data_IF_908356017196
#
_entry.id   IF_908356017196
#
_cell.length_a   1.000
_cell.length_b   1.000
_cell.length_c   1.000
_cell.angle_alpha   90.00
_cell.angle_beta   90.00
_cell.angle_gamma   90.00
#
_symmetry.space_group_name_H-M   'P 1'
#
loop_
_entity.id
_entity.type
_entity.pdbx_description
1 polymer ?
#
# COMPACT_ATOMS: atom_id res chain seq x y z
N UNK A 1 -3.94 -18.49 -8.48
CA UNK A 1 -3.26 -17.38 -9.47
C UNK A 1 -2.21 -17.55 -10.11
N UNK A 2 -1.41 -17.91 -11.15
CA UNK A 2 -0.30 -17.53 -11.38
C UNK A 2 0.02 -15.76 -11.15
N UNK A 3 1.38 -16.01 -10.69
CA UNK A 3 1.97 -14.16 -10.50
C UNK A 3 3.59 -13.96 -10.60
N UNK A 4 3.43 -13.34 -11.78
CA UNK A 4 4.84 -12.96 -11.89
C UNK A 4 5.89 -11.78 -10.82
N UNK A 5 6.94 -11.84 -10.45
CA UNK A 5 7.59 -10.76 -10.04
C UNK A 5 8.79 -10.60 -10.74
N UNK A 6 9.40 -9.61 -11.21
CA UNK A 6 9.72 -8.92 -11.33
C UNK A 6 10.71 -8.26 -10.50
N UNK A 7 12.34 -8.68 -9.99
CA UNK A 7 12.94 -8.33 -9.25
C UNK A 7 13.04 -9.69 -7.95
N UNK A 8 13.97 -10.42 -7.71
CA UNK A 8 13.85 -11.30 -6.69
C UNK A 8 14.89 -10.79 -5.92
N UNK A 9 15.14 -9.39 -5.46
CA UNK A 9 15.57 -8.53 -4.20
C UNK A 9 15.46 -8.68 -3.12
N UNK A 10 15.59 -8.33 -1.69
CA UNK A 10 14.46 -9.02 -0.27
C UNK A 10 13.17 -8.54 -0.57
N UNK A 11 12.70 -7.72 -1.22
CA UNK A 11 11.30 -7.40 -1.25
C UNK A 11 10.25 -8.15 -2.17
N UNK A 12 11.08 -8.75 -3.33
CA UNK A 12 10.56 -9.68 -4.53
C UNK A 12 10.15 -10.90 -3.80
N UNK A 13 11.12 -11.39 -2.77
CA UNK A 13 11.29 -12.72 -2.44
C UNK A 13 10.36 -12.76 -0.99
N UNK A 14 9.71 -11.60 -0.44
CA UNK A 14 9.23 -11.50 1.02
C UNK A 14 7.58 -11.59 0.40
N UNK A 15 7.13 -10.77 -0.63
CA UNK A 15 6.10 -10.63 -1.52
C UNK A 15 5.30 -12.51 -1.80
N UNK A 16 6.81 -13.48 -2.15
CA UNK A 16 6.44 -14.43 -3.19
C UNK A 16 6.29 -15.44 -2.13
N UNK A 17 7.23 -15.56 -1.18
CA UNK A 17 6.65 -16.32 -0.01
C UNK A 17 5.16 -16.32 0.88
N UNK A 18 4.84 -14.96 0.68
CA UNK A 18 3.21 -14.17 1.27
C UNK A 18 2.08 -15.30 0.28
N UNK A 19 2.65 -15.11 -0.99
CA UNK A 19 1.65 -15.48 -1.96
C UNK A 19 1.86 -16.90 -2.21
N UNK A 20 2.65 -17.60 -1.51
CA UNK A 20 3.00 -19.17 -1.96
C UNK A 20 2.04 -18.88 -0.92
N UNK A 21 2.14 -18.75 0.17
CA UNK A 21 1.53 -19.28 1.76
C UNK A 21 0.00 -19.01 1.04
N UNK A 22 -0.36 -18.11 0.53
CA UNK A 22 -1.74 -17.92 -0.02
C UNK A 22 -2.38 -18.69 -0.77
N UNK A 23 -1.48 -19.67 -1.37
CA UNK A 23 -1.76 -20.68 -2.39
C UNK A 23 -1.72 -20.33 -4.22
N UNK A 24 -0.64 -19.26 -4.15
CA UNK A 24 -0.79 -18.74 -5.33
C UNK A 24 0.53 -19.76 -6.17
N UNK A 25 0.33 -19.60 -7.35
CA UNK A 25 2.09 -19.86 -8.25
C UNK A 25 2.66 -18.89 -8.18
N UNK A 26 4.15 -18.99 -7.91
CA UNK A 26 4.99 -17.49 -8.22
C UNK A 26 6.01 -17.68 -9.40
N UNK A 27 6.30 -16.97 -9.63
CA UNK A 27 7.33 -17.08 -10.73
C UNK A 27 8.47 -15.72 -10.20
N UNK A 28 9.39 -15.72 -10.02
CA UNK A 28 10.66 -14.94 -9.80
C UNK A 28 11.53 -14.57 -10.76
N UNK A 29 11.57 -13.28 -11.41
CA UNK A 29 12.50 -13.05 -12.68
C UNK A 29 13.64 -11.69 -11.89
N UNK A 30 14.90 -12.01 -12.47
CA UNK A 30 15.73 -11.38 -12.15
C UNK A 30 17.37 -11.61 -12.84
N UNK A 31 17.81 -10.36 -13.20
CA UNK A 31 19.18 -10.44 -13.98
C UNK A 31 19.98 -10.65 -13.55
N UNK A 32 19.71 -10.19 -12.22
CA UNK A 32 21.38 -10.41 -11.51
C UNK A 32 21.39 -12.12 -10.64
N UNK A 33 22.41 -12.80 -11.35
CA UNK A 33 22.71 -14.35 -10.38
C UNK A 33 22.69 -13.97 -9.22
N UNK A 34 23.43 -13.14 -8.38
CA UNK A 34 23.09 -12.91 -6.97
C UNK A 34 21.92 -12.91 -6.28
N UNK A 35 21.08 -12.59 -7.27
CA UNK A 35 18.97 -12.70 -6.75
C UNK A 35 18.61 -13.65 -6.69
N UNK A 36 19.54 -14.99 -7.68
CA UNK A 36 18.75 -15.99 -7.12
C UNK A 36 19.36 -17.09 -5.99
N UNK A 37 18.26 -16.73 -5.29
CA UNK A 37 18.38 -17.27 -4.18
C UNK A 37 17.52 -18.85 -3.96
N UNK A 38 17.02 -19.71 -4.92
CA UNK A 38 16.37 -20.72 -5.37
C UNK A 38 15.67 -21.24 -3.55
N UNK A 39 17.19 -21.54 -2.63
CA UNK A 39 16.78 -22.03 -1.53
C UNK A 39 15.74 -21.16 -0.64
N UNK A 40 15.64 -19.83 -0.59
CA UNK A 40 15.07 -19.29 -0.27
C UNK A 40 13.62 -19.04 -0.16
N UNK A 41 12.75 -19.27 -1.32
CA UNK A 41 11.67 -19.67 -1.79
C UNK A 41 11.77 -20.80 -2.37
N UNK A 42 11.72 -21.92 -1.93
CA UNK A 42 12.05 -23.26 -2.73
C UNK A 42 10.42 -23.60 -3.74
N UNK A 43 9.21 -22.97 -3.24
CA UNK A 43 7.95 -23.26 -4.03
C UNK A 43 8.11 -22.19 -5.21
N UNK A 44 8.82 -21.30 -4.94
CA UNK A 44 8.73 -20.35 -6.20
C UNK A 44 9.63 -20.87 -7.56
N UNK A 45 8.95 -20.74 -8.92
CA UNK A 45 9.61 -21.15 -10.12
C UNK A 45 10.80 -19.81 -10.13
N UNK A 46 11.52 -20.03 -11.00
CA UNK A 46 12.81 -19.05 -10.84
C UNK A 46 13.10 -18.83 -12.23
N UNK A 47 13.47 -17.58 -12.99
CA UNK A 47 13.73 -17.11 -13.85
C UNK A 47 15.49 -16.03 -14.13
N UNK A 48 16.94 -16.48 -14.62
CA UNK A 48 17.88 -15.69 -14.81
C UNK A 48 17.48 -14.71 -15.98
N UNK A 49 16.84 -13.56 -16.13
CA UNK A 49 16.85 -13.13 -17.39
C UNK A 49 16.29 -11.16 -16.84
N UNK A 50 16.22 -10.68 -17.65
CA UNK A 50 16.12 -9.27 -17.47
C UNK A 50 14.25 -9.13 -18.11
N UNK A 51 14.20 -8.81 -16.86
CA UNK A 51 12.26 -8.54 -17.45
C UNK A 51 12.20 -7.08 -18.34
N UNK A 52 12.90 -6.17 -18.47
CA UNK A 52 12.69 -5.27 -19.75
C UNK A 52 13.37 -5.76 -20.77
N UNK A 53 12.82 -7.46 -21.21
CA UNK A 53 13.32 -7.56 -23.01
C UNK A 53 12.24 -9.19 -23.21
N UNK A 54 11.50 -8.68 -24.38
CA UNK A 54 10.45 -9.33 -24.95
C UNK A 54 11.01 -10.61 -24.86
N UNK A 55 11.47 -11.29 -25.56
CA UNK A 55 12.30 -12.60 -25.05
C UNK A 55 12.50 -13.29 -24.10
N UNK A 56 12.76 -12.36 -22.77
CA UNK A 56 12.73 -12.79 -21.46
C UNK A 56 11.29 -12.78 -20.97
N UNK A 57 10.25 -12.35 -21.10
CA UNK A 57 8.78 -12.53 -20.93
C UNK A 57 8.31 -13.23 -21.62
N UNK A 58 8.68 -13.57 -22.44
CA UNK A 58 8.26 -14.93 -23.35
C UNK A 58 8.54 -15.88 -22.89
N UNK A 59 9.62 -16.12 -22.01
CA UNK A 59 10.45 -17.38 -21.46
C UNK A 59 9.57 -17.62 -20.65
N UNK A 60 8.91 -16.51 -19.82
CA UNK A 60 8.49 -16.90 -18.62
C UNK A 60 6.77 -16.67 -18.44
N UNK A 61 6.19 -16.85 -20.13
CA UNK A 61 5.21 -17.19 -20.57
C UNK A 61 4.11 -16.49 -19.82
N UNK A 62 4.46 -15.11 -19.69
CA UNK A 62 3.92 -13.14 -19.30
C UNK A 62 2.39 -13.77 -19.64
N UNK A 63 1.67 -14.37 -21.18
CA UNK A 63 0.09 -13.99 -21.16
C UNK A 63 -0.36 -15.32 -20.08
N UNK A 64 0.42 -16.32 -19.55
CA UNK A 64 -0.43 -16.73 -18.86
C UNK A 64 -0.50 -16.22 -17.27
N UNK A 65 0.18 -15.14 -16.79
CA UNK A 65 -0.39 -14.95 -15.76
C UNK A 65 -0.91 -13.55 -15.51
N UNK A 66 -1.47 -14.02 -14.23
CA UNK A 66 -2.81 -13.18 -13.80
C UNK A 66 -3.10 -12.12 -13.31
N UNK A 67 -1.29 -11.79 -12.53
CA UNK A 67 -0.82 -10.96 -12.18
C UNK A 67 0.46 -10.67 -12.65
N UNK A 68 1.19 -9.35 -12.93
CA UNK A 68 2.59 -9.11 -12.56
C UNK A 68 3.17 -7.92 -11.89
N UNK A 69 3.94 -8.35 -11.02
CA UNK A 69 4.90 -7.39 -10.06
C UNK A 69 5.80 -6.94 -10.38
N UNK A 70 5.80 -5.57 -10.54
CA UNK A 70 7.33 -5.02 -10.94
C UNK A 70 7.91 -4.35 -9.41
N UNK A 71 8.69 -4.78 -8.79
CA UNK A 71 9.44 -5.00 -7.60
C UNK A 71 10.52 -5.03 -7.84
N UNK A 72 11.48 -4.28 -8.77
CA UNK A 72 12.97 -4.05 -8.68
C UNK A 72 13.49 -3.14 -8.06
N UNK A 73 14.74 -2.78 -8.06
CA UNK A 73 14.80 -1.47 -7.40
C UNK A 73 14.96 0.11 -8.51
N UNK A 74 15.06 -0.25 -9.41
CA UNK A 74 14.73 0.70 -10.31
C UNK A 74 13.58 1.37 -11.28
N UNK A 75 13.37 2.12 -10.86
CA UNK A 75 12.05 2.68 -11.16
C UNK A 75 11.51 2.79 -12.71
N UNK A 76 12.82 2.95 -13.24
CA UNK A 76 12.40 2.61 -14.87
C UNK A 76 11.99 1.51 -15.41
N UNK A 77 12.92 0.57 -14.80
CA UNK A 77 12.71 -0.75 -15.24
C UNK A 77 11.18 -1.29 -14.62
N UNK A 78 10.57 -1.13 -13.25
CA UNK A 78 9.38 -1.29 -13.06
C UNK A 78 8.31 -0.68 -13.56
N UNK A 79 8.80 0.69 -14.69
CA UNK A 79 7.65 1.33 -15.50
C UNK A 79 7.84 0.17 -16.83
N UNK A 80 8.85 0.09 -17.55
CA UNK A 80 9.10 -1.03 -18.76
C UNK A 80 8.62 -2.29 -18.79
N UNK A 81 8.67 -3.22 -17.42
CA UNK A 81 7.81 -4.26 -17.04
C UNK A 81 6.47 -3.77 -16.83
N UNK A 82 6.33 -3.44 -16.30
CA UNK A 82 4.39 -2.64 -15.82
C UNK A 82 4.11 -2.40 -17.35
N UNK A 83 4.17 -1.59 -18.35
CA UNK A 83 4.24 -1.33 -19.45
C UNK A 83 4.15 -2.88 -20.57
N UNK A 84 4.98 -3.59 -20.62
CA UNK A 84 5.20 -4.64 -21.77
C UNK A 84 4.11 -5.82 -21.23
N UNK A 85 4.11 -5.83 -19.96
CA UNK A 85 3.11 -7.09 -19.33
C UNK A 85 1.48 -6.49 -19.46
N UNK A 86 1.01 -5.19 -19.82
CA UNK A 86 -0.18 -4.62 -19.87
C UNK A 86 -0.42 -4.46 -21.70
N UNK A 87 0.61 -4.04 -22.24
CA UNK A 87 0.48 -4.17 -23.75
C UNK A 87 0.93 -5.38 -24.67
N UNK A 88 1.92 -5.73 -24.43
CA UNK A 88 2.16 -6.83 -25.11
C UNK A 88 1.64 -8.48 -24.70
N UNK A 89 1.07 -8.62 -23.52
CA UNK A 89 0.76 -9.74 -22.82
C UNK A 89 -0.65 -9.40 -22.15
N UNK A 90 -1.16 -8.54 -22.41
CA UNK A 90 -2.58 -8.66 -21.78
C UNK A 90 -2.98 -8.51 -20.30
N UNK A 91 -1.78 -8.86 -19.31
CA UNK A 91 -1.57 -9.25 -18.40
C UNK A 91 -2.84 -8.61 -17.22
N UNK A 92 -3.93 -9.01 -16.74
CA UNK A 92 -5.09 -8.54 -16.28
C UNK A 92 -4.99 -7.38 -15.01
N UNK A 93 -3.72 -7.87 -14.40
CA UNK A 93 -3.16 -6.27 -13.73
C UNK A 93 -1.70 -6.71 -12.95
N UNK A 94 -1.43 -5.46 -12.99
CA UNK A 94 0.23 -4.84 -12.64
C UNK A 94 0.45 -4.22 -11.52
N UNK A 95 0.83 -4.64 -11.30
CA UNK A 95 1.27 -3.66 -9.73
C UNK A 95 2.70 -3.59 -9.64
N UNK A 96 3.36 -2.26 -9.51
CA UNK A 96 4.30 -1.52 -9.29
C UNK A 96 4.78 -0.89 -8.22
N UNK A 97 5.93 -1.27 -7.95
CA UNK A 97 6.62 -0.81 -6.65
C UNK A 97 7.66 0.46 -7.39
N UNK A 98 7.14 1.83 -6.22
CA UNK A 98 7.78 2.65 -6.34
C UNK A 98 9.10 3.13 -5.75
N UNK A 99 10.13 3.52 -5.88
CA UNK A 99 11.51 3.50 -4.97
C UNK A 99 11.59 4.93 -4.86
N UNK A 100 11.67 5.60 -5.80
CA UNK A 100 11.35 7.21 -5.30
C UNK A 100 10.28 7.98 -5.53
N UNK A 101 9.65 8.53 -4.29
CA UNK A 101 8.59 9.05 -4.28
C UNK A 101 8.12 10.26 -5.46
N UNK A 102 9.27 11.40 -5.70
CA UNK A 102 9.59 12.09 -7.10
C UNK A 102 9.16 11.53 -8.37
N UNK A 103 9.13 9.85 -8.64
CA UNK A 103 8.80 9.46 -9.65
C UNK A 103 7.12 8.82 -9.57
N UNK A 104 5.94 9.11 -8.64
CA UNK A 104 5.02 8.14 -8.49
C UNK A 104 3.87 8.53 -9.45
N UNK A 105 4.38 9.98 -9.80
CA UNK A 105 3.25 10.58 -11.01
C UNK A 105 3.28 10.20 -12.29
N UNK A 106 4.53 9.20 -12.67
CA UNK A 106 4.85 8.10 -13.77
C UNK A 106 4.31 6.83 -13.76
N UNK A 107 3.55 6.16 -12.65
CA UNK A 107 2.96 5.08 -12.08
C UNK A 107 1.48 4.93 -12.26
N UNK A 108 1.00 5.15 -13.66
CA UNK A 108 -0.48 5.20 -13.70
C UNK A 108 -0.84 4.66 -14.66
N UNK A 109 -1.91 4.57 -15.40
CA UNK A 109 -2.82 3.46 -16.32
C UNK A 109 -1.54 3.60 -17.64
N UNK A 110 -1.27 5.11 -17.93
CA UNK A 110 -0.48 5.08 -19.22
C UNK A 110 0.59 4.51 -19.78
N UNK A 111 1.19 4.30 -18.50
CA UNK A 111 2.46 2.95 -18.36
C UNK A 111 2.05 1.38 -17.54
N UNK A 112 0.43 1.08 -17.89
CA UNK A 112 0.25 0.30 -17.42
C UNK A 112 0.35 -0.47 -16.03
N UNK A 113 0.63 0.50 -15.02
CA UNK A 113 0.09 0.28 -13.64
C UNK A 113 -1.40 0.45 -13.16
N UNK A 114 -1.66 -0.73 -12.74
CA UNK A 114 -3.09 -0.60 -11.99
C UNK A 114 -2.70 -0.64 -10.64
N UNK A 115 -1.76 -0.51 -9.98
CA UNK A 115 -1.58 -0.29 -8.62
C UNK A 115 -0.10 0.05 -8.53
N UNK A 116 0.13 1.03 -7.84
CA UNK A 116 1.36 1.71 -6.87
C UNK A 116 1.47 1.81 -5.92
N UNK A 117 2.86 1.19 -5.38
CA UNK A 117 3.11 1.10 -4.32
C UNK A 117 4.20 1.81 -3.66
N UNK A 118 4.29 3.35 -3.45
CA UNK A 118 5.15 3.89 -2.73
C UNK A 118 5.84 3.32 -1.41
N UNK A 119 7.05 2.25 -1.35
CA UNK A 119 7.70 1.70 -0.25
C UNK A 119 7.74 3.03 0.87
N UNK A 120 8.67 4.17 0.48
CA UNK A 120 8.84 4.94 1.35
C UNK A 120 7.97 6.08 1.71
N UNK A 121 7.00 6.16 0.84
CA UNK A 121 5.65 6.73 1.26
C UNK A 121 5.16 6.19 2.71
N UNK A 122 4.73 4.43 2.38
CA UNK A 122 4.44 3.68 3.56
C UNK A 122 5.25 4.17 4.66
N UNK A 123 6.58 3.52 4.34
CA UNK A 123 7.47 3.60 5.74
C UNK A 123 7.74 4.92 6.32
N UNK A 124 7.63 6.00 5.78
CA UNK A 124 7.14 7.55 6.08
C UNK A 124 5.83 7.66 7.13
N UNK A 125 5.09 7.25 6.48
CA UNK A 125 3.54 7.19 7.72
C UNK A 125 3.09 6.59 8.43
N UNK A 126 3.92 5.66 8.31
CA UNK A 126 3.86 4.26 9.61
C UNK A 126 5.23 4.74 10.38
N UNK A 127 6.33 5.68 10.13
CA UNK A 127 6.92 6.15 11.08
C UNK A 127 6.74 7.08 12.03
N UNK A 128 5.99 8.62 10.93
CA UNK A 128 4.98 9.27 11.20
C UNK A 128 4.58 9.17 12.32
N UNK A 129 3.21 8.04 12.36
CA UNK A 129 2.09 7.65 13.18
C UNK A 129 2.63 7.07 14.44
N UNK A 130 4.12 6.28 14.45
CA UNK A 130 4.90 5.99 15.86
C UNK A 130 5.38 7.10 16.63
N UNK A 131 5.65 8.35 15.65
CA UNK A 131 6.42 9.60 16.57
C UNK A 131 5.61 10.68 17.16
N UNK A 132 4.45 10.60 16.41
CA UNK A 132 3.18 11.81 16.33
C UNK A 132 2.42 11.40 17.19
N UNK A 133 1.81 12.63 18.28
CA UNK A 133 0.42 12.47 18.85
C UNK A 133 -0.28 13.34 18.74
N UNK A 134 -1.23 13.47 18.26
CA UNK A 134 -2.42 14.55 18.42
C UNK A 134 -2.04 14.91 16.28
N UNK A 135 -1.12 13.99 15.32
CA UNK A 135 -1.30 14.39 14.16
C UNK A 135 -2.35 13.72 13.76
N UNK A 136 -2.85 13.61 12.58
CA UNK A 136 -3.43 12.97 11.45
C UNK A 136 -2.78 12.58 10.36
N UNK A 137 -2.63 11.40 10.30
CA UNK A 137 -1.70 10.42 9.68
C UNK A 137 -2.01 9.28 8.24
N UNK A 138 -1.78 9.49 7.15
CA UNK A 138 -2.56 8.48 6.03
C UNK A 138 -1.94 7.64 5.87
N UNK A 139 -3.02 6.62 5.84
CA UNK A 139 -1.85 5.21 5.95
C UNK A 139 -2.10 4.61 4.56
N UNK A 140 -3.38 5.16 3.91
CA UNK A 140 -3.53 4.70 2.60
C UNK A 140 -4.57 5.17 1.69
N UNK A 141 -4.19 5.56 0.16
CA UNK A 141 -5.29 5.89 -0.69
C UNK A 141 -5.91 5.08 -1.40
N UNK A 142 -7.48 4.87 -1.09
CA UNK A 142 -8.45 4.13 -1.97
C UNK A 142 -8.11 4.38 -3.39
N UNK A 143 -8.19 3.69 -4.40
CA UNK A 143 -7.72 3.52 -5.54
C UNK A 143 -9.32 4.02 -6.90
N UNK A 144 -10.24 3.93 -6.08
CA UNK A 144 -11.31 4.13 -6.99
C UNK A 144 -12.13 5.21 -6.54
N UNK A 145 -11.65 6.10 -5.18
CA UNK A 145 -12.47 7.21 -4.52
C UNK A 145 -11.21 8.19 -4.30
N UNK A 146 -11.62 9.16 -4.25
CA UNK A 146 -10.55 10.19 -3.45
C UNK A 146 -10.46 10.34 -2.01
N UNK A 147 -10.95 9.33 -1.57
CA UNK A 147 -10.68 9.03 -0.16
C UNK A 147 -10.06 8.15 0.30
N UNK A 148 -9.36 8.30 1.48
CA UNK A 148 -8.05 7.61 2.42
C UNK A 148 -8.39 7.01 3.50
N UNK A 149 -7.87 5.87 4.37
CA UNK A 149 -7.82 5.87 5.11
C UNK A 149 -6.56 6.48 6.26
N UNK A 150 -7.19 6.88 7.55
CA UNK A 150 -6.25 7.91 7.67
C UNK A 150 -6.59 7.27 9.49
N UNK A 151 -5.43 7.98 9.95
CA UNK A 151 -5.17 7.82 11.51
C UNK A 151 -4.91 8.85 12.30
N UNK A 152 -5.18 8.90 13.81
CA UNK A 152 -5.22 10.21 14.83
C UNK A 152 -4.91 9.21 16.22
N UNK A 153 -3.85 9.68 16.70
CA UNK A 153 -4.00 9.37 18.10
C UNK A 153 -4.02 10.39 19.17
N UNK A 154 -5.59 10.29 19.61
CA UNK A 154 -5.51 11.63 20.10
C UNK A 154 -5.09 11.94 21.51
N UNK A 155 -5.01 13.32 21.68
CA UNK A 155 -4.01 13.62 23.17
C UNK A 155 -4.92 13.30 24.20
N UNK A 156 -4.54 13.20 25.11
CA UNK A 156 -5.04 13.43 26.38
C UNK A 156 -6.07 14.29 26.80
N UNK A 157 -5.46 15.52 26.35
CA UNK A 157 -6.20 17.31 26.47
C UNK A 157 -6.79 17.03 25.35
N UNK A 158 -7.45 16.31 24.08
CA UNK A 158 -8.20 16.81 23.26
C UNK A 158 -9.19 17.33 23.56
N UNK A 159 -9.66 17.95 22.79
CA UNK A 159 -11.10 18.75 22.99
C UNK A 159 -12.37 18.17 22.93
N UNK A 160 -12.37 17.10 22.00
CA UNK A 160 -13.21 15.77 22.27
C UNK A 160 -13.64 14.92 23.28
N UNK A 161 -12.30 14.99 23.67
CA UNK A 161 -11.94 13.98 24.79
C UNK A 161 -13.47 13.89 26.04
N UNK A 162 -14.14 12.90 25.86
CA UNK A 162 -15.46 12.69 26.94
C UNK A 162 -16.79 13.09 26.44
N UNK A 163 -16.63 13.84 25.07
CA UNK A 163 -17.68 13.89 24.06
C UNK A 163 -18.06 12.55 23.37
N UNK A 164 -19.58 12.29 23.04
CA UNK A 164 -19.95 11.11 22.46
C UNK A 164 -20.24 11.42 21.17
N UNK A 165 -19.65 10.54 20.45
CA UNK A 165 -19.43 10.03 18.89
C UNK A 165 -20.43 10.76 18.28
N UNK A 166 -22.06 10.65 18.68
CA UNK A 166 -23.17 11.07 18.43
C UNK A 166 -23.07 12.63 18.14
N UNK A 167 -22.40 13.24 19.11
CA UNK A 167 -23.03 14.60 19.56
C UNK A 167 -22.24 15.27 18.68
N UNK A 168 -20.70 14.55 18.04
CA UNK A 168 -19.96 15.45 17.23
C UNK A 168 -20.03 15.88 15.89
N UNK A 169 -19.83 16.32 15.20
CA UNK A 169 -20.35 17.16 14.16
C UNK A 169 -18.95 16.90 13.19
N UNK A 170 -19.31 15.64 12.49
CA UNK A 170 -17.97 15.34 11.43
C UNK A 170 -18.33 16.17 10.20
N UNK A 171 -17.14 16.03 9.73
CA UNK A 171 -16.74 17.03 8.56
C UNK A 171 -17.30 16.02 7.72
N UNK A 172 -18.42 16.01 6.59
CA UNK A 172 -19.24 15.37 5.35
C UNK A 172 -18.15 14.74 4.66
N UNK A 173 -18.22 13.28 4.14
CA UNK A 173 -17.27 12.54 3.65
C UNK A 173 -16.11 11.74 4.58
N UNK A 174 -16.53 12.42 5.66
CA UNK A 174 -16.04 11.28 6.81
C UNK A 174 -16.40 10.60 7.34
N UNK A 175 -15.96 8.84 8.11
CA UNK A 175 -16.39 7.79 8.81
C UNK A 175 -15.70 7.49 9.49
N UNK A 176 -15.92 7.68 10.68
CA UNK A 176 -14.80 6.42 11.94
C UNK A 176 -15.28 5.39 12.04
N UNK A 177 -14.48 4.72 11.75
CA UNK A 177 -14.51 2.78 11.19
C UNK A 177 -14.04 1.73 12.43
N UNK A 178 -12.92 2.70 13.18
CA UNK A 178 -12.46 2.01 14.04
C UNK A 178 -11.91 2.79 15.61
N UNK A 179 -12.23 2.55 16.21
CA UNK A 179 -11.13 3.06 17.75
C UNK A 179 -9.98 1.67 17.67
N UNK A 180 -9.25 1.91 18.51
CA UNK A 180 -8.35 0.66 19.09
C UNK A 180 -7.87 1.91 20.48
N UNK A 181 -8.37 1.10 21.83
CA UNK A 181 -8.28 1.77 23.19
C UNK A 181 -7.79 0.63 23.91
N UNK A 182 -6.80 0.27 24.41
CA UNK A 182 -6.15 -0.87 25.49
C UNK A 182 -5.61 -1.59 24.53
N UNK A 183 -5.46 -1.65 22.93
CA UNK A 183 -5.25 -3.16 22.53
C UNK A 183 -6.56 -3.65 22.40
N UNK A 184 -7.56 -2.77 22.49
CA UNK A 184 -8.79 -3.62 22.28
C UNK A 184 -9.86 -3.05 20.73
N UNK A 185 -9.80 -3.71 19.91
CA UNK A 185 -11.26 -2.64 18.59
C UNK A 185 -12.32 -3.02 18.90
N UNK A 186 -12.99 -1.62 18.96
CA UNK A 186 -14.13 -0.98 19.53
C UNK A 186 -14.86 -0.48 18.12
N UNK A 187 -15.95 -1.20 17.30
CA UNK A 187 -16.78 -1.11 16.88
C UNK A 187 -17.67 0.51 17.10
N UNK A 188 -17.05 1.73 16.39
CA UNK A 188 -17.54 3.03 16.64
C UNK A 188 -19.61 2.95 16.91
N UNK A 189 -19.90 3.41 18.32
CA UNK A 189 -21.76 3.56 18.47
C UNK A 189 -21.63 5.08 18.95
N UNK A 190 -22.72 5.91 18.64
CA UNK A 190 -23.20 7.20 18.70
C UNK A 190 -22.91 7.13 20.41
N UNK A 191 -23.42 6.07 21.17
CA UNK A 191 -22.95 6.61 22.41
C UNK A 191 -22.25 6.22 23.17
N UNK A 192 -20.98 6.17 22.22
CA UNK A 192 -19.88 5.77 23.02
C UNK A 192 -18.84 7.50 22.73
N UNK A 193 -18.36 7.32 24.16
CA UNK A 193 -17.51 8.66 24.22
C UNK A 193 -15.83 8.33 23.97
N UNK A 194 -15.18 9.26 22.69
CA UNK A 194 -13.96 9.04 23.03
C UNK A 194 -12.89 9.39 23.82
N UNK A 195 -12.14 9.06 24.29
CA UNK A 195 -11.09 8.85 25.33
C UNK A 195 -9.24 9.55 24.75
N UNK A 196 -9.00 10.29 25.67
CA UNK A 196 -7.72 10.78 25.49
C UNK A 196 -6.96 9.40 25.50
N UNK A 197 -5.95 8.85 24.35
CA UNK A 197 -5.25 7.88 23.99
C UNK A 197 -5.93 7.07 23.14
N UNK A 198 -6.98 7.60 22.44
CA UNK A 198 -7.59 6.46 21.35
C UNK A 198 -7.05 6.54 20.32
N UNK A 199 -6.33 5.52 19.95
CA UNK A 199 -6.13 5.74 18.36
C UNK A 199 -7.53 5.28 17.43
N UNK A 200 -7.80 6.72 16.75
CA UNK A 200 -9.23 6.46 16.00
C UNK A 200 -9.04 6.35 14.20
N UNK A 201 -9.43 5.02 13.63
CA UNK A 201 -9.21 5.30 11.98
C UNK A 201 -10.05 5.95 11.35
N UNK A 202 -10.26 6.57 10.98
CA UNK A 202 -11.53 7.12 10.11
C UNK A 202 -10.80 6.78 8.41
N UNK A 203 -12.27 6.99 7.10
CA UNK A 203 -12.08 6.53 6.02
C UNK A 203 -12.62 8.05 5.52
N UNK A 204 -12.19 8.82 4.75
CA UNK A 204 -12.37 10.17 4.93
C UNK A 204 -11.89 10.60 3.31
N UNK A 205 -12.08 12.29 2.82
CA UNK A 205 -11.85 12.28 1.53
C UNK A 205 -10.14 13.87 1.63
N UNK A 206 -9.55 13.59 0.36
CA UNK A 206 -8.36 14.37 1.05
C UNK A 206 -8.95 16.01 1.42
N UNK A 207 -9.95 16.21 1.05
CA UNK A 207 -10.44 17.30 0.91
C UNK A 207 -10.65 18.27 1.94
N UNK A 208 -10.56 16.97 3.21
CA UNK A 208 -11.70 17.15 4.59
C UNK A 208 -10.64 16.74 5.62
N UNK A 209 -9.45 16.45 5.12
CA UNK A 209 -8.81 15.79 6.20
C UNK A 209 -7.63 16.87 7.07
N UNK A 210 -7.17 18.05 6.51
CA UNK A 210 -7.36 19.13 7.78
C UNK A 210 -8.16 19.56 8.33
N UNK A 211 -9.53 19.40 8.48
CA UNK A 211 -10.29 19.76 9.23
C UNK A 211 -10.92 18.97 10.06
N UNK A 212 -10.70 17.68 9.62
CA UNK A 212 -10.93 16.90 10.27
C UNK A 212 -9.34 16.68 11.77
N UNK A 213 -8.28 16.62 11.01
CA UNK A 213 -7.07 17.03 11.92
C UNK A 213 -7.38 18.40 13.37
N UNK A 214 -7.86 18.99 12.54
CA UNK A 214 -8.27 20.45 13.22
C UNK A 214 -9.79 20.13 14.08
N UNK A 215 -10.38 19.54 13.85
CA UNK A 215 -11.30 19.12 14.76
C UNK A 215 -11.04 17.84 16.20
N UNK A 216 -9.73 16.89 15.97
CA UNK A 216 -9.63 16.15 16.75
C UNK A 216 -8.21 16.88 17.60
N UNK A 217 -7.21 17.57 17.18
CA UNK A 217 -6.00 18.00 18.17
C UNK A 217 -6.75 19.16 18.47
N UNK A 218 -7.19 20.00 17.91
CA UNK A 218 -7.60 21.47 18.39
C UNK A 218 -6.67 22.47 18.10
N UNK A 219 -6.77 23.72 17.21
CA UNK A 219 -6.00 25.00 16.72
C UNK A 219 -4.74 24.57 17.48
N UNK A 220 -3.81 24.32 17.26
CA UNK A 220 -2.20 24.68 17.50
C UNK A 220 -1.39 25.80 16.95
#
# INVERSE_FOLDING_TARGET
MRVAIAGAGAVGRSIAKELLENGHEVLLIDKNPRSIKVYSVPRAEWLLADACEITSLDDASLERCNVVIAATGDDKANLVVSLLAKTEYGVPRVVARINHPSNEWLFNESWGVDVAVSTPRLLSALVEEAVSVGDLVRLMTFRQSEASLVEITMPADAPLAGQRIGDIDWPADTALVAILRDGRVIVPNSDDPLEGGDELLFVTSEDVEHQLGQLLAGDH
#
